data_IF_322882838727
#
_entry.id   IF_322882838727
#
_cell.length_a   1.000
_cell.length_b   1.000
_cell.length_c   1.000
_cell.angle_alpha   90.00
_cell.angle_beta   90.00
_cell.angle_gamma   90.00
#
_symmetry.space_group_name_H-M   'P 1'
#
loop_
_entity.id
_entity.type
_entity.pdbx_description
1 polymer ?
#
# COMPACT_ATOMS: atom_id res chain seq x y z
N UNK A 1 41.44 6.93 3.77
CA UNK A 1 40.97 8.56 3.42
C UNK A 1 40.63 8.56 1.88
N UNK A 2 39.06 8.17 1.36
CA UNK A 2 38.60 8.90 0.20
C UNK A 2 37.49 7.40 -0.08
N UNK A 3 36.68 8.03 0.92
CA UNK A 3 35.01 7.50 0.37
C UNK A 3 34.56 7.96 -1.20
N UNK A 4 34.81 6.64 -1.68
CA UNK A 4 34.07 7.55 -2.98
C UNK A 4 32.53 7.42 -3.30
N UNK A 5 32.77 9.17 -3.74
CA UNK A 5 31.12 10.05 -3.62
C UNK A 5 30.20 9.22 -4.48
N UNK A 6 29.52 9.53 -3.65
CA UNK A 6 28.02 9.06 -4.29
C UNK A 6 27.76 9.52 -5.83
N UNK A 7 27.67 8.72 -6.69
CA UNK A 7 26.51 8.80 -8.02
C UNK A 7 25.22 9.25 -7.70
N UNK A 8 24.98 10.19 -7.05
CA UNK A 8 23.57 10.84 -7.42
C UNK A 8 23.56 11.92 -8.10
N UNK A 9 22.56 11.70 -9.24
CA UNK A 9 22.19 12.49 -9.82
C UNK A 9 22.15 12.42 -11.45
N UNK A 10 21.60 12.03 -12.59
CA UNK A 10 21.07 12.71 -13.51
C UNK A 10 19.84 11.35 -14.28
N UNK A 11 18.91 12.56 -14.42
CA UNK A 11 18.16 12.10 -15.92
C UNK A 11 17.66 13.28 -15.81
N UNK A 12 18.12 14.00 -17.30
CA UNK A 12 17.69 15.56 -17.46
C UNK A 12 18.22 16.94 -16.94
N UNK A 13 19.70 16.53 -16.64
CA UNK A 13 20.66 17.87 -16.23
C UNK A 13 19.64 18.96 -15.20
N UNK A 14 18.76 18.81 -14.65
CA UNK A 14 18.64 20.07 -13.42
C UNK A 14 18.71 19.04 -12.35
N UNK A 15 19.55 19.86 -11.42
CA UNK A 15 19.61 19.31 -10.32
C UNK A 15 18.41 19.22 -9.39
N UNK A 16 18.02 17.96 -8.37
CA UNK A 16 17.27 17.38 -7.97
C UNK A 16 17.32 18.41 -6.48
N UNK A 17 16.33 19.31 -5.91
CA UNK A 17 16.21 19.20 -4.66
C UNK A 17 16.70 18.65 -3.70
N UNK A 18 17.50 19.41 -2.51
CA UNK A 18 17.83 18.87 -1.28
C UNK A 18 17.29 18.21 -0.89
N UNK A 19 17.25 16.67 -0.29
CA UNK A 19 15.53 16.40 0.63
C UNK A 19 16.11 16.72 2.11
N UNK A 20 15.41 17.97 2.48
CA UNK A 20 15.62 18.20 3.86
C UNK A 20 15.08 17.22 4.85
N UNK A 21 15.05 15.99 5.12
CA UNK A 21 14.72 15.21 6.33
C UNK A 21 14.90 15.56 7.71
N UNK A 22 13.96 14.94 8.78
CA UNK A 22 14.78 14.74 10.14
C UNK A 22 15.17 13.27 9.95
N UNK A 23 16.17 13.13 11.18
CA UNK A 23 17.01 12.14 11.79
C UNK A 23 15.73 10.92 11.75
N UNK A 24 14.67 11.47 12.46
CA UNK A 24 13.54 10.52 13.08
C UNK A 24 12.81 10.01 11.47
N UNK A 25 12.60 10.77 10.58
CA UNK A 25 11.64 10.40 9.74
C UNK A 25 12.68 9.62 8.67
N UNK A 26 13.64 10.23 8.83
CA UNK A 26 14.94 9.35 7.92
C UNK A 26 14.86 7.45 8.44
N UNK A 27 14.66 7.46 9.58
CA UNK A 27 14.71 6.44 10.02
C UNK A 27 13.61 5.57 10.14
N UNK A 28 12.60 6.34 10.14
CA UNK A 28 11.50 5.06 9.97
C UNK A 28 11.10 4.86 8.45
N UNK A 29 11.65 5.91 7.81
CA UNK A 29 11.73 5.49 5.81
C UNK A 29 12.42 4.62 5.09
N UNK A 30 13.69 4.72 6.33
CA UNK A 30 14.76 3.81 6.10
C UNK A 30 13.88 1.97 6.40
N UNK A 31 13.53 2.44 7.79
CA UNK A 31 13.22 1.04 8.45
C UNK A 31 11.80 0.34 7.64
N UNK A 32 10.93 1.05 7.14
CA UNK A 32 9.65 0.50 6.82
C UNK A 32 9.47 0.33 4.86
N UNK A 33 10.21 1.15 4.43
CA UNK A 33 9.42 1.98 3.20
C UNK A 33 10.83 1.83 1.92
N UNK A 34 12.33 1.73 2.24
CA UNK A 34 13.19 1.36 1.31
C UNK A 34 12.88 -0.13 0.74
N UNK A 35 13.19 -0.62 -0.38
CA UNK A 35 12.60 -1.45 -0.93
C UNK A 35 14.36 -2.51 -0.13
N UNK A 36 14.29 -3.80 -0.33
CA UNK A 36 15.48 -4.50 0.48
C UNK A 36 15.66 -5.29 -1.01
N UNK A 37 16.89 -5.79 -1.01
CA UNK A 37 17.07 -7.07 -1.74
C UNK A 37 17.17 -8.18 -0.56
N UNK A 38 17.34 -9.02 -1.81
CA UNK A 38 17.80 -10.61 -1.10
C UNK A 38 18.59 -10.64 -0.09
N UNK A 39 19.57 -9.94 0.10
CA UNK A 39 20.49 -9.84 1.37
C UNK A 39 19.90 -8.74 2.47
N UNK A 40 18.69 -8.93 2.36
CA UNK A 40 18.06 -7.69 3.16
C UNK A 40 18.30 -6.49 3.44
N UNK A 41 19.47 -5.88 2.50
CA UNK A 41 19.98 -4.56 2.27
C UNK A 41 19.11 -3.65 1.74
N UNK A 42 19.33 -2.53 1.98
CA UNK A 42 18.25 -1.16 1.05
C UNK A 42 18.89 -0.78 -0.32
N UNK A 43 18.01 -1.08 -1.71
CA UNK A 43 18.21 -1.27 -2.63
C UNK A 43 18.29 0.17 -3.38
N UNK A 44 17.57 0.82 -2.41
CA UNK A 44 17.12 2.24 -2.82
C UNK A 44 17.30 3.18 -1.80
N UNK A 45 18.01 4.21 -2.27
CA UNK A 45 17.33 5.74 -1.36
C UNK A 45 16.27 5.98 -1.19
N UNK A 46 16.12 7.29 0.20
CA UNK A 46 14.50 7.79 0.14
C UNK A 46 14.70 8.55 -0.82
N UNK A 47 15.89 9.16 -2.13
CA UNK A 47 14.95 9.94 -3.01
C UNK A 47 14.81 9.45 -4.04
N UNK A 48 15.49 7.87 -4.08
CA UNK A 48 14.86 6.86 -5.56
C UNK A 48 13.63 6.37 -5.16
N UNK A 49 13.07 5.68 -3.80
CA UNK A 49 11.75 5.28 -3.25
C UNK A 49 10.56 6.66 -3.70
N UNK A 50 11.08 8.14 -3.10
CA UNK A 50 10.26 9.04 -3.85
C UNK A 50 9.60 8.81 -5.10
N UNK A 51 10.78 8.96 -6.08
CA UNK A 51 11.29 9.20 -7.28
C UNK A 51 10.46 7.54 -7.71
N UNK A 52 10.61 6.26 -7.67
CA UNK A 52 9.69 5.25 -7.85
C UNK A 52 8.01 5.12 -7.39
N UNK A 53 7.73 6.29 -6.26
CA UNK A 53 6.32 6.20 -6.27
C UNK A 53 5.77 7.55 -6.80
N UNK A 54 6.42 8.43 -7.06
CA UNK A 54 5.93 9.31 -8.27
C UNK A 54 5.65 8.63 -9.36
N UNK A 55 6.41 8.48 -10.08
CA UNK A 55 7.04 7.92 -11.68
C UNK A 55 5.78 6.21 -11.86
N UNK A 56 5.70 5.81 -10.50
CA UNK A 56 5.00 4.78 -10.78
C UNK A 56 3.40 5.41 -10.67
N UNK A 57 2.45 6.34 -10.06
CA UNK A 57 1.61 6.64 -9.73
C UNK A 57 1.11 7.68 -10.97
N UNK A 58 2.34 8.30 -11.51
CA UNK A 58 1.85 9.00 -12.77
C UNK A 58 2.33 8.05 -14.01
N UNK A 59 2.27 6.92 -14.31
CA UNK A 59 2.48 6.33 -15.06
C UNK A 59 1.10 6.12 -15.60
N UNK A 60 -0.24 6.31 -15.28
CA UNK A 60 -1.42 6.07 -15.50
C UNK A 60 -1.84 7.19 -16.48
N UNK A 61 -1.32 8.20 -16.68
CA UNK A 61 -0.93 9.77 -17.43
C UNK A 61 -0.53 8.99 -18.91
N UNK A 62 -1.05 10.18 -20.10
CA UNK A 62 -0.62 9.65 -21.17
C UNK A 62 1.02 9.74 -21.31
N UNK A 63 1.66 9.27 -22.35
CA UNK A 63 3.29 9.06 -22.47
C UNK A 63 4.05 10.49 -22.74
N UNK A 64 3.23 11.25 -23.44
CA UNK A 64 3.66 13.02 -23.13
C UNK A 64 3.71 13.72 -22.03
N UNK A 65 2.49 13.05 -21.34
CA UNK A 65 1.95 14.21 -19.84
C UNK A 65 2.81 13.39 -18.73
N UNK A 66 3.06 12.09 -18.79
CA UNK A 66 3.66 11.09 -16.88
C UNK A 66 5.05 11.41 -16.65
N UNK A 67 5.55 11.96 -17.43
CA UNK A 67 6.81 12.84 -17.24
C UNK A 67 6.77 13.79 -16.21
N UNK A 68 6.23 14.87 -16.71
CA UNK A 68 6.08 16.23 -16.04
C UNK A 68 5.22 15.81 -14.57
N UNK A 69 4.26 14.50 -14.75
CA UNK A 69 3.21 14.58 -13.28
C UNK A 69 3.63 14.07 -12.86
N UNK A 70 5.00 13.09 -12.80
CA UNK A 70 6.16 12.47 -11.79
C UNK A 70 6.58 13.57 -11.46
N UNK A 71 7.12 14.39 -12.26
CA UNK A 71 8.11 15.39 -11.47
C UNK A 71 7.57 16.75 -10.61
N UNK A 72 6.10 16.88 -10.46
CA UNK A 72 5.51 17.63 -9.83
C UNK A 72 4.79 16.58 -8.49
N UNK A 73 4.54 15.41 -8.48
CA UNK A 73 4.41 14.27 -7.76
C UNK A 73 5.71 14.03 -6.93
N UNK A 74 6.78 14.04 -7.27
CA UNK A 74 7.66 14.30 -6.53
C UNK A 74 8.44 15.11 -6.12
N UNK A 75 8.18 15.95 -6.49
CA UNK A 75 8.47 17.96 -5.72
C UNK A 75 7.03 17.95 -4.78
N UNK A 76 6.18 17.40 -4.56
CA UNK A 76 5.31 17.21 -3.37
C UNK A 76 5.49 16.24 -2.11
N UNK A 77 6.13 14.98 -2.97
CA UNK A 77 6.44 14.39 -1.58
C UNK A 77 8.11 14.99 -1.01
N UNK A 78 9.01 15.27 -1.43
CA UNK A 78 10.15 15.92 -1.24
C UNK A 78 10.18 17.03 -0.45
N UNK A 79 9.24 17.83 -0.81
CA UNK A 79 8.66 18.99 -0.17
C UNK A 79 7.70 18.88 1.15
N UNK A 80 7.34 17.44 1.09
CA UNK A 80 6.58 16.81 2.72
C UNK A 80 4.93 17.42 2.22
N UNK A 81 4.56 18.36 1.27
CA UNK A 81 3.48 18.86 0.51
C UNK A 81 2.46 17.74 1.23
N UNK A 82 2.45 16.89 0.65
CA UNK A 82 1.61 15.41 0.05
C UNK A 82 2.52 14.17 0.46
N UNK A 83 1.75 13.24 1.19
CA UNK A 83 2.15 12.23 1.84
C UNK A 83 1.17 11.09 1.37
N UNK A 84 1.30 10.25 0.59
CA UNK A 84 0.49 9.20 0.16
C UNK A 84 0.12 7.97 1.78
N UNK A 85 -0.68 7.36 1.77
CA UNK A 85 -0.55 6.35 2.75
C UNK A 85 0.52 5.19 2.44
N UNK A 86 0.84 4.48 3.36
CA UNK A 86 2.01 3.38 3.69
C UNK A 86 1.81 2.47 2.75
N UNK A 87 0.40 1.69 2.33
CA UNK A 87 0.61 0.97 1.06
C UNK A 87 1.04 1.60 0.04
N UNK A 88 0.91 2.59 -0.63
CA UNK A 88 1.43 3.71 -2.02
C UNK A 88 2.90 3.18 -1.84
N UNK A 89 3.92 3.42 -0.71
CA UNK A 89 5.06 3.62 -0.60
C UNK A 89 5.59 2.10 -1.13
N UNK A 90 5.05 1.09 -0.48
CA UNK A 90 5.66 -0.43 -0.18
C UNK A 90 5.01 -0.71 -1.56
N UNK A 91 3.36 -0.30 -2.07
CA UNK A 91 3.19 -1.10 -3.40
C UNK A 91 3.67 -0.56 -4.49
N UNK A 92 3.83 0.80 -4.95
CA UNK A 92 4.17 1.03 -5.89
C UNK A 92 5.31 1.08 -6.46
N UNK A 93 5.25 0.42 -8.26
CA UNK A 93 6.60 -0.01 -8.93
C UNK A 93 7.05 -1.46 -8.21
N UNK A 94 6.24 -2.18 -7.17
CA UNK A 94 7.11 -3.66 -6.68
C UNK A 94 6.23 -4.88 -6.72
N UNK A 95 5.90 -5.70 -7.31
CA UNK A 95 5.12 -7.20 -7.60
C UNK A 95 4.13 -7.33 -6.34
N UNK A 96 4.06 -6.47 -5.01
CA UNK A 96 2.88 -6.31 -4.95
C UNK A 96 1.62 -5.55 -4.67
N UNK A 97 2.18 -4.26 -5.84
CA UNK A 97 1.22 -3.77 -6.59
C UNK A 97 -0.49 -3.17 -5.79
N UNK A 98 0.01 -3.13 -4.50
CA UNK A 98 -0.85 -2.81 -3.58
C UNK A 98 -1.11 -1.17 -3.28
N UNK A 99 -1.77 -0.18 -3.74
CA UNK A 99 -2.02 0.97 -3.21
C UNK A 99 -3.10 1.63 -2.46
N UNK A 100 -3.63 0.67 -2.40
CA UNK A 100 -5.30 1.23 -1.38
C UNK A 100 -4.74 0.56 0.07
N UNK A 101 -4.96 0.89 1.40
CA UNK A 101 -5.05 0.81 2.67
C UNK A 101 -6.09 0.39 3.30
N UNK A 102 -7.47 1.14 2.77
CA UNK A 102 -8.37 0.60 3.39
C UNK A 102 -9.82 0.03 2.52
N UNK A 103 -10.56 -1.31 3.10
CA UNK A 103 -11.11 -1.90 2.25
C UNK A 103 -12.41 -2.25 2.98
N UNK A 104 -13.77 -2.10 2.52
CA UNK A 104 -14.75 -2.39 3.43
C UNK A 104 -15.33 -4.16 2.86
N UNK A 105 -15.39 -4.96 3.55
CA UNK A 105 -16.15 -6.33 2.59
C UNK A 105 -17.54 -6.60 3.50
N UNK A 106 -18.72 -7.10 2.36
CA UNK A 106 -19.79 -7.46 2.97
C UNK A 106 -19.95 -8.63 3.58
N UNK A 107 -20.98 -8.69 4.52
CA UNK A 107 -20.60 -10.50 4.99
C UNK A 107 -22.02 -10.59 4.86
N UNK A 108 -22.76 -11.45 4.04
CA UNK A 108 -23.71 -12.02 4.00
C UNK A 108 -24.16 -13.37 4.83
N UNK A 109 -25.06 -13.38 5.32
CA UNK A 109 -25.60 -14.47 6.22
C UNK A 109 -25.72 -16.29 6.13
N UNK A 110 -24.69 -16.26 4.83
CA UNK A 110 -24.52 -17.45 4.42
C UNK A 110 -23.48 -17.83 4.85
N UNK A 111 -22.68 -19.46 4.81
CA UNK A 111 -21.23 -19.88 5.24
C UNK A 111 -19.96 -19.46 4.32
N UNK A 112 -20.80 -19.52 3.07
CA UNK A 112 -19.48 -19.82 1.84
C UNK A 112 -20.19 -20.52 0.61
N UNK A 113 -21.80 -20.40 0.34
CA UNK A 113 -22.06 -20.66 -1.13
C UNK A 113 -22.47 -19.41 -1.72
N UNK A 114 -22.34 -17.92 -0.97
CA UNK A 114 -22.47 -16.63 -1.40
C UNK A 114 -21.09 -16.18 -1.57
N UNK A 115 -20.67 -15.17 -2.71
CA UNK A 115 -19.38 -14.88 -3.00
C UNK A 115 -19.62 -13.83 -1.85
N UNK A 116 -20.29 -13.44 -1.03
CA UNK A 116 -20.37 -12.31 0.26
C UNK A 116 -20.37 -13.42 1.49
N UNK A 117 -20.39 -14.49 1.60
CA UNK A 117 -20.40 -15.38 2.50
C UNK A 117 -19.28 -15.48 3.94
N UNK A 118 -19.33 -15.98 4.94
CA UNK A 118 -18.70 -15.68 6.28
C UNK A 118 -17.44 -16.07 5.57
N UNK A 119 -17.11 -17.33 5.15
CA UNK A 119 -16.08 -18.23 5.15
C UNK A 119 -15.07 -17.38 3.70
N UNK A 120 -15.81 -16.84 2.67
CA UNK A 120 -15.20 -16.39 1.38
C UNK A 120 -15.15 -15.06 1.69
N UNK A 121 -15.75 -13.68 2.58
CA UNK A 121 -15.07 -12.70 2.74
C UNK A 121 -14.13 -13.18 3.97
N UNK A 122 -14.00 -14.49 4.81
CA UNK A 122 -12.73 -14.21 6.16
C UNK A 122 -11.44 -14.40 4.74
N UNK A 123 -11.32 -15.46 3.71
CA UNK A 123 -10.69 -15.42 2.90
C UNK A 123 -10.23 -14.17 2.69
N UNK A 124 -11.29 -13.46 1.63
CA UNK A 124 -10.61 -12.41 0.90
C UNK A 124 -10.08 -11.40 1.70
N UNK A 125 -10.55 -11.25 3.46
CA UNK A 125 -10.04 -10.37 4.14
C UNK A 125 -8.56 -10.71 4.66
N UNK A 126 -7.85 -11.84 4.46
CA UNK A 126 -6.66 -12.69 4.43
C UNK A 126 -5.91 -12.43 3.62
N UNK A 127 -6.16 -12.43 2.64
CA UNK A 127 -5.50 -11.84 0.96
C UNK A 127 -5.31 -10.34 1.19
N UNK A 128 -6.39 -9.36 1.33
CA UNK A 128 -6.05 -7.71 1.26
C UNK A 128 -5.07 -7.86 2.88
N UNK A 129 -4.98 -8.57 4.01
CA UNK A 129 -3.63 -8.11 4.67
C UNK A 129 -2.50 -8.73 4.52
N UNK A 130 -2.74 -9.91 3.43
CA UNK A 130 -1.53 -10.59 2.80
C UNK A 130 -0.47 -9.37 2.17
N UNK A 131 -1.36 -8.49 1.40
CA UNK A 131 -0.60 -7.55 0.49
C UNK A 131 -0.56 -6.17 1.54
N UNK A 132 -1.04 -5.77 2.33
CA UNK A 132 -0.73 -5.18 3.66
C UNK A 132 -1.87 -4.25 3.73
N UNK A 133 -3.27 -4.76 3.29
CA UNK A 133 -4.75 -3.91 3.65
C UNK A 133 -5.22 -3.90 4.82
N UNK A 134 -6.05 -2.82 5.44
CA UNK A 134 -7.03 -2.94 6.53
C UNK A 134 -8.23 -3.78 5.70
N UNK A 135 -9.30 -4.25 6.73
CA UNK A 135 -10.41 -4.31 6.88
C UNK A 135 -11.16 -3.81 7.60
N UNK A 136 -12.48 -2.82 7.06
CA UNK A 136 -13.62 -3.21 8.12
C UNK A 136 -15.01 -4.35 7.15
N UNK A 137 -15.87 -4.34 8.28
CA UNK A 137 -16.91 -5.41 7.88
C UNK A 137 -17.97 -4.41 8.49
N UNK A 138 -19.33 -5.26 8.01
CA UNK A 138 -20.73 -5.45 8.59
C UNK A 138 -20.81 -6.30 8.91
N UNK A 139 -21.46 -6.59 10.43
CA UNK A 139 -22.27 -7.97 10.72
C UNK A 139 -23.79 -7.82 10.70
N UNK A 140 -24.17 -6.61 10.28
CA UNK A 140 -25.72 -6.41 10.45
C UNK A 140 -26.15 -7.62 9.47
N UNK A 141 -26.06 -7.92 8.39
CA UNK A 141 -26.73 -9.15 7.86
C UNK A 141 -26.97 -10.27 8.65
N UNK A 142 -25.42 -10.62 9.42
CA UNK A 142 -26.08 -11.74 10.35
C UNK A 142 -27.09 -12.33 10.91
N UNK A 143 -27.67 -13.65 11.20
CA UNK A 143 -28.41 -13.44 11.96
C UNK A 143 -28.43 -13.36 13.42
N UNK A 144 -29.22 -13.33 14.27
CA UNK A 144 -28.76 -12.83 15.90
C UNK A 144 -28.37 -14.37 15.80
N UNK A 145 -27.69 -14.42 17.09
CA UNK A 145 -27.97 -15.35 18.61
C UNK A 145 -29.77 -16.29 18.73
N UNK A 146 -29.80 -17.43 18.56
CA UNK A 146 -30.77 -18.00 18.46
C UNK A 146 -31.90 -18.24 17.33
N UNK A 147 -31.45 -17.49 16.08
CA UNK A 147 -31.90 -17.78 14.39
C UNK A 147 -31.71 -19.47 14.49
N UNK A 148 -33.16 -19.39 13.54
CA UNK A 148 -33.06 -20.81 13.87
C UNK A 148 -32.15 -20.95 12.02
N UNK A 149 -31.29 -21.95 12.29
CA UNK A 149 -30.66 -22.66 10.69
C UNK A 149 -31.51 -23.80 10.88
N UNK A 150 -31.78 -23.66 9.20
CA UNK A 150 -32.79 -24.76 8.36
C UNK A 150 -31.73 -25.59 8.15
N UNK A 151 -30.69 -25.43 7.95
CA UNK A 151 -30.05 -26.95 7.20
C UNK A 151 -29.28 -27.61 8.31
N UNK A 152 -29.34 -27.69 9.91
CA UNK A 152 -28.89 -28.24 10.66
C UNK A 152 -30.04 -28.48 11.64
N UNK A 153 -31.10 -27.52 11.61
CA UNK A 153 -32.51 -27.57 12.50
C UNK A 153 -31.82 -27.09 13.69
N UNK A 154 -30.52 -26.58 13.69
CA UNK A 154 -29.68 -25.85 15.08
C UNK A 154 -30.40 -24.28 15.57
N UNK A 155 -29.67 -24.00 16.34
CA UNK A 155 -29.82 -22.31 16.51
C UNK A 155 -28.37 -21.77 16.08
N UNK A 156 -28.40 -20.92 15.58
CA UNK A 156 -27.33 -19.78 15.24
C UNK A 156 -26.36 -19.31 16.51
N UNK A 157 -25.59 -19.12 16.38
CA UNK A 157 -24.68 -18.33 17.83
C UNK A 157 -24.44 -16.94 17.70
N UNK A 158 -24.90 -16.39 16.46
CA UNK A 158 -24.80 -15.01 16.38
C UNK A 158 -23.40 -14.60 15.84
N UNK A 159 -23.39 -13.33 15.65
CA UNK A 159 -22.00 -12.83 15.16
C UNK A 159 -21.58 -12.29 16.46
#
# INVERSE_FOLDING_TARGET
>A
MMLREAKQNSVNGAARPELRISENALAVLRRRYLRRGPDGKPIESVAEMFYRVASHVAGVEDEGEAQAVAEAFYELLTTFRFMPNSPTFTGAGTPLGQLAACFVLPIEDDMGRDSAGIFQTLRDAALIQQTGGGNGFSFSRLRPKGALVKSSAGQATGP
#
